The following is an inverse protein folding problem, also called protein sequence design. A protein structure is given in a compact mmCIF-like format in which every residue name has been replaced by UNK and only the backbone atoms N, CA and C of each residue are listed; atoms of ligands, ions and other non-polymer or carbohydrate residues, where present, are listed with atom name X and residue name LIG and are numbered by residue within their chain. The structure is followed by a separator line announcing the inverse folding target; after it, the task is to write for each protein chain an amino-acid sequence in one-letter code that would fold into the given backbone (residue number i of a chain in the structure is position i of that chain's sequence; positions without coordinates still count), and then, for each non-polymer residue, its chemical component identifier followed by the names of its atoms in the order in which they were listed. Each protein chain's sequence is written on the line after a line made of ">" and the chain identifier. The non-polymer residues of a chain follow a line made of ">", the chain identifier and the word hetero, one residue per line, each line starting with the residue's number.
data_IF_765417612733
#
_entry.id   IF_765417612733
#
_cell.length_a   1.000
_cell.length_b   1.000
_cell.length_c   1.000
_cell.angle_alpha   90.00
_cell.angle_beta   90.00
_cell.angle_gamma   90.00
#
_symmetry.space_group_name_H-M   'P 1'
#
loop_
_entity.id
_entity.type
_entity.pdbx_description
1 polymer ?
#
# COMPACT_ATOMS: atom_id res chain seq x y z
N UNK A 1 -31.08 -18.15 18.75
CA UNK A 1 -29.66 -17.72 19.61
C UNK A 1 -28.88 -17.46 17.87
N UNK A 2 -28.85 -15.79 17.99
CA UNK A 2 -27.51 -15.28 17.50
C UNK A 2 -26.32 -15.50 18.42
N UNK A 3 -25.58 -16.48 17.43
CA UNK A 3 -24.00 -16.00 18.26
C UNK A 3 -23.73 -15.20 17.23
N UNK A 4 -23.28 -13.92 17.43
CA UNK A 4 -22.30 -12.94 16.53
C UNK A 4 -21.30 -13.71 16.59
N UNK A 5 -20.71 -14.57 16.38
CA UNK A 5 -18.93 -14.92 16.28
C UNK A 5 -19.00 -14.29 14.95
N UNK A 6 -18.70 -13.70 14.75
CA UNK A 6 -18.24 -12.76 13.34
C UNK A 6 -16.81 -12.04 14.21
N UNK A 7 -16.02 -12.99 14.05
CA UNK A 7 -14.72 -12.97 15.04
C UNK A 7 -14.28 -11.18 13.72
N UNK A 8 -13.86 -10.12 14.69
CA UNK A 8 -12.93 -8.87 14.77
C UNK A 8 -11.39 -9.80 14.03
N UNK A 9 -11.47 -10.49 13.44
CA UNK A 9 -10.18 -10.14 12.37
C UNK A 9 -10.10 -9.47 11.89
N UNK A 10 -9.60 -7.96 12.09
CA UNK A 10 -8.85 -7.36 11.82
C UNK A 10 -7.96 -7.57 10.75
N UNK A 11 -8.40 -6.72 9.01
CA UNK A 11 -8.03 -7.19 8.01
C UNK A 11 -6.79 -6.91 7.78
N UNK A 12 -5.61 -6.79 8.52
CA UNK A 12 -3.86 -6.60 8.48
C UNK A 12 -3.53 -7.74 8.02
N UNK A 13 -4.02 -9.10 7.97
CA UNK A 13 -3.13 -10.24 7.93
C UNK A 13 -3.18 -10.22 6.42
N UNK A 14 -4.26 -10.09 6.05
CA UNK A 14 -4.43 -9.98 3.95
C UNK A 14 -3.74 -9.31 3.46
N UNK A 15 -3.82 -8.02 3.94
CA UNK A 15 -3.59 -6.85 3.04
C UNK A 15 -1.77 -7.16 2.48
N UNK A 16 -1.81 -6.96 0.80
CA UNK A 16 -0.37 -7.37 0.27
C UNK A 16 0.00 -5.70 0.26
N UNK A 17 0.82 -5.93 1.23
CA UNK A 17 1.73 -4.62 1.07
C UNK A 17 2.43 -4.60 -0.11
N UNK A 18 2.73 -3.72 -1.41
CA UNK A 18 3.23 -3.02 -2.29
C UNK A 18 4.74 -2.61 -1.81
N UNK A 19 5.63 -2.90 -2.31
CA UNK A 19 6.87 -2.17 -1.95
C UNK A 19 7.03 -1.63 -3.44
N UNK A 20 8.26 -0.25 -2.77
CA UNK A 20 8.80 0.58 -4.16
C UNK A 20 8.48 -0.06 -5.27
N UNK A 21 9.14 -1.25 -5.27
CA UNK A 21 9.08 -1.88 -6.82
C UNK A 21 8.21 -2.26 -7.18
N UNK A 22 7.38 -3.22 -6.76
CA UNK A 22 6.02 -3.19 -7.00
C UNK A 22 4.91 -2.08 -7.72
N UNK A 23 5.19 -0.74 -6.95
CA UNK A 23 4.58 0.40 -7.25
C UNK A 23 5.46 0.79 -8.60
N UNK A 24 6.89 0.99 -8.97
CA UNK A 24 7.15 1.53 -9.48
C UNK A 24 6.88 0.48 -10.98
N UNK A 25 6.58 -0.76 -11.23
CA UNK A 25 6.45 -1.60 -12.12
C UNK A 25 4.92 -1.86 -12.56
N UNK A 26 3.98 -1.08 -11.42
CA UNK A 26 2.56 -0.79 -11.59
C UNK A 26 2.10 0.18 -12.37
N UNK A 27 3.11 1.64 -11.62
CA UNK A 27 2.69 2.88 -12.40
C UNK A 27 3.55 3.54 -13.99
N UNK A 28 4.28 2.14 -14.32
CA UNK A 28 5.72 2.25 -14.95
C UNK A 28 6.16 3.38 -14.85
N UNK A 29 6.75 3.40 -14.01
CA UNK A 29 8.01 4.58 -13.47
C UNK A 29 8.86 4.17 -13.05
N UNK A 30 9.91 4.92 -13.11
CA UNK A 30 11.50 4.63 -12.68
C UNK A 30 11.53 4.84 -11.30
N UNK A 31 11.97 4.27 -10.17
CA UNK A 31 11.89 4.93 -8.62
C UNK A 31 12.42 6.12 -8.21
N UNK A 32 13.17 6.61 -8.99
CA UNK A 32 13.73 8.08 -8.82
C UNK A 32 11.97 9.25 -8.99
N UNK A 33 11.11 8.68 -9.90
CA UNK A 33 10.06 9.34 -10.53
C UNK A 33 9.46 9.24 -9.18
N UNK A 34 8.83 8.05 -9.03
CA UNK A 34 8.33 7.73 -7.24
C UNK A 34 8.87 8.35 -6.39
N UNK A 35 10.04 8.50 -5.74
CA UNK A 35 10.56 9.45 -4.91
C UNK A 35 10.74 10.94 -5.15
N UNK A 36 10.81 11.14 -6.49
CA UNK A 36 10.43 12.80 -6.52
C UNK A 36 8.87 12.86 -6.17
N UNK A 37 7.95 12.18 -6.58
CA UNK A 37 6.38 12.26 -6.37
C UNK A 37 6.23 12.15 -4.86
N UNK A 38 6.52 11.07 -3.99
CA UNK A 38 6.32 11.05 -3.07
C UNK A 38 7.55 12.07 -2.19
N UNK A 39 7.93 13.03 -2.58
CA UNK A 39 8.95 14.49 -2.00
C UNK A 39 8.02 15.75 -2.33
N UNK A 40 7.67 15.43 -3.56
CA UNK A 40 6.73 16.64 -4.03
C UNK A 40 5.26 16.50 -3.39
N UNK A 41 4.85 15.56 -3.15
CA UNK A 41 3.35 15.41 -2.32
C UNK A 41 2.37 14.88 -3.14
N UNK A 42 2.70 14.42 -4.22
CA UNK A 42 1.91 14.07 -5.72
C UNK A 42 1.88 12.35 -5.41
N UNK A 43 2.58 11.72 -4.42
CA UNK A 43 2.12 10.24 -4.10
C UNK A 43 2.50 10.08 -2.92
N UNK A 44 1.59 9.20 -1.82
CA UNK A 44 1.46 9.46 -0.33
C UNK A 44 3.23 8.79 -0.07
N UNK A 45 3.04 8.70 1.43
CA UNK A 45 4.43 8.16 1.95
C UNK A 45 4.41 6.74 1.67
N UNK A 46 5.14 5.74 2.06
CA UNK A 46 4.67 4.19 2.15
C UNK A 46 4.65 4.66 3.62
N UNK A 47 3.51 3.30 3.79
CA UNK A 47 3.49 3.03 5.36
C UNK A 47 4.10 1.79 5.72
N UNK A 48 4.67 2.56 6.90
CA UNK A 48 5.48 1.39 7.97
C UNK A 48 4.55 0.45 8.66
N UNK A 49 4.25 -0.99 8.07
CA UNK A 49 3.32 -1.73 8.69
C UNK A 49 4.63 -2.60 9.34
N UNK A 50 4.71 -2.78 10.77
CA UNK A 50 5.29 -3.61 11.77
C UNK A 50 7.03 -3.20 11.85
N UNK A 51 7.54 -4.11 11.87
CA UNK A 51 9.34 -4.16 11.86
C UNK A 51 9.89 -4.13 10.53
N UNK A 52 8.97 -4.75 9.34
CA UNK A 52 9.79 -4.64 8.33
C UNK A 52 9.06 -4.82 7.11
N UNK A 53 7.94 -4.56 6.86
CA UNK A 53 7.06 -4.07 5.76
C UNK A 53 6.90 -2.44 5.99
N UNK A 54 7.58 -2.09 4.91
CA UNK A 54 7.36 -0.65 4.15
C UNK A 54 6.45 -0.43 2.87
N UNK A 55 5.46 -0.13 2.85
CA UNK A 55 4.84 -0.14 1.37
C UNK A 55 3.35 0.23 1.00
N UNK A 56 2.75 0.20 -0.01
CA UNK A 56 1.50 0.90 -0.02
C UNK A 56 0.34 -0.20 0.12
N UNK A 57 -0.87 -0.15 0.63
CA UNK A 57 -1.80 -0.62 0.60
C UNK A 57 -2.35 -0.99 -0.74
N UNK A 58 -2.43 -2.44 -1.37
CA UNK A 58 -2.97 -2.46 -3.05
C UNK A 58 -4.19 -1.66 -3.39
N UNK A 59 -4.91 -1.30 -2.60
CA UNK A 59 -6.15 -0.43 -2.92
C UNK A 59 -6.02 1.40 -2.97
N UNK A 60 -4.84 1.73 -2.30
CA UNK A 60 -4.23 2.76 -2.91
C UNK A 60 -3.64 2.91 -3.83
N UNK A 61 -2.69 2.12 -4.49
CA UNK A 61 -1.86 1.96 -5.79
C UNK A 61 -3.26 1.97 -6.99
N UNK A 62 -4.57 0.70 -7.21
CA UNK A 62 -5.59 0.82 -7.86
C UNK A 62 -6.23 2.07 -8.33
N UNK A 63 -5.92 2.82 -7.39
CA UNK A 63 -6.50 4.31 -7.49
C UNK A 63 -6.37 5.33 -8.07
N UNK A 64 -4.96 4.97 -8.61
CA UNK A 64 -3.93 5.92 -8.96
C UNK A 64 -3.62 6.10 -10.47
N UNK A 65 -4.81 6.00 -11.76
CA UNK A 65 -4.81 6.29 -13.23
C UNK A 65 -4.83 6.96 -13.22
N UNK A 66 -3.25 7.43 -14.09
CA UNK A 66 -2.83 8.67 -14.52
C UNK A 66 -2.61 8.45 -15.99
#
# INVERSE_FOLDING_TARGET
>A
MLIPTRTDLTPVSLIRYHGKRDVCHHLRISRSTLDRWIRNGDFPAPLKVGKKVVGWPPELIMCIKH
#
